data_IF_381899733131
#
_entry.id   IF_381899733131
#
_cell.length_a   1.000
_cell.length_b   1.000
_cell.length_c   1.000
_cell.angle_alpha   90.00
_cell.angle_beta   90.00
_cell.angle_gamma   90.00
#
_symmetry.space_group_name_H-M   'P 1'
#
loop_
_entity.id
_entity.type
_entity.pdbx_description
1 polymer ?
#
# COMPACT_ATOMS: atom_id res chain seq x y z
N UNK A 1 12.42 16.19 -6.67
CA UNK A 1 12.05 14.70 -7.45
C UNK A 1 12.06 13.80 -6.56
N UNK A 2 10.82 13.23 -6.76
CA UNK A 2 10.19 12.06 -5.69
C UNK A 2 11.34 10.54 -5.62
N UNK A 3 11.84 10.64 -4.50
CA UNK A 3 12.56 9.58 -4.69
C UNK A 3 12.29 8.38 -5.48
N UNK A 4 13.73 7.60 -6.41
CA UNK A 4 13.17 6.06 -6.55
C UNK A 4 12.90 5.57 -5.90
N UNK A 5 12.04 4.23 -6.03
CA UNK A 5 11.57 3.32 -5.13
C UNK A 5 12.46 2.86 -4.98
N UNK A 6 12.80 1.86 -3.72
CA UNK A 6 13.85 0.97 -3.62
C UNK A 6 13.66 -0.07 -2.68
N UNK A 7 14.60 -1.28 -2.50
CA UNK A 7 14.49 -1.98 -1.17
C UNK A 7 14.15 -1.52 0.33
N UNK A 8 14.61 -0.61 0.43
CA UNK A 8 14.65 0.62 1.57
C UNK A 8 13.27 1.41 1.82
N UNK A 9 12.80 1.51 1.19
CA UNK A 9 11.71 2.61 1.05
C UNK A 9 10.00 2.18 0.13
N UNK A 10 10.14 1.04 -0.10
CA UNK A 10 9.15 0.65 -0.55
C UNK A 10 7.50 0.04 0.10
N UNK A 11 8.13 -0.12 0.97
CA UNK A 11 7.08 0.25 2.40
C UNK A 11 6.38 1.37 2.57
N UNK A 12 7.05 2.34 2.92
CA UNK A 12 6.75 3.82 3.24
C UNK A 12 5.96 4.41 1.80
N UNK A 13 6.66 3.94 0.54
CA UNK A 13 5.89 4.48 -0.69
C UNK A 13 4.65 3.67 -0.81
N UNK A 14 4.16 2.85 -0.48
CA UNK A 14 2.69 1.89 -0.40
C UNK A 14 2.23 2.44 0.44
N UNK A 15 2.58 2.38 1.91
CA UNK A 15 1.29 3.40 2.09
C UNK A 15 0.78 4.55 1.74
N UNK A 16 2.44 5.37 1.85
CA UNK A 16 1.81 6.71 1.14
C UNK A 16 0.82 6.70 -0.11
N UNK A 17 1.22 5.43 -0.86
CA UNK A 17 0.46 5.16 -2.15
C UNK A 17 -1.02 5.21 -1.70
N UNK A 18 -1.34 4.29 -0.82
CA UNK A 18 -2.87 4.02 -0.44
C UNK A 18 -3.23 5.14 -0.01
N UNK A 19 -2.38 5.77 0.63
CA UNK A 19 -3.46 6.91 1.57
C UNK A 19 -3.81 8.22 0.48
N UNK A 20 -3.01 8.29 0.01
CA UNK A 20 -3.27 9.19 -1.16
C UNK A 20 -4.25 9.19 -2.40
N UNK A 21 -4.59 7.56 -2.36
CA UNK A 21 -6.17 7.26 -3.11
C UNK A 21 -6.89 7.77 -2.32
N UNK A 22 -6.79 7.91 -0.96
CA UNK A 22 -8.36 8.25 -0.27
C UNK A 22 -7.98 9.69 0.24
N UNK A 23 -7.48 10.14 -0.07
CA UNK A 23 -7.30 11.72 0.49
C UNK A 23 -6.33 12.18 1.51
N UNK A 24 -5.57 10.96 2.16
CA UNK A 24 -4.91 11.42 3.31
C UNK A 24 -3.49 11.40 3.40
N UNK A 25 -2.79 11.38 4.16
CA UNK A 25 -1.37 11.86 4.29
C UNK A 25 -0.75 11.10 5.50
N UNK A 26 0.25 10.64 4.98
CA UNK A 26 1.42 9.75 6.48
C UNK A 26 1.22 10.60 7.47
N UNK A 27 1.28 11.77 7.81
CA UNK A 27 1.23 12.68 8.68
C UNK A 27 0.20 12.81 9.66
N UNK A 28 -0.94 11.89 8.97
CA UNK A 28 -2.40 11.58 9.61
C UNK A 28 -2.30 10.82 10.19
N UNK A 29 -1.46 9.59 9.75
CA UNK A 29 -1.65 8.56 10.65
C UNK A 29 -0.58 8.95 11.85
N UNK A 30 -0.11 9.60 12.11
CA UNK A 30 1.17 9.75 12.71
C UNK A 30 -0.04 10.44 14.36
N UNK A 31 -0.50 10.96 14.67
CA UNK A 31 -2.27 11.17 15.07
C UNK A 31 -3.09 10.38 15.55
N UNK A 32 -3.11 9.39 15.23
CA UNK A 32 -4.34 7.96 15.10
C UNK A 32 -3.56 6.36 15.11
N UNK A 33 -3.09 5.92 15.80
CA UNK A 33 -2.70 4.89 15.45
C UNK A 33 -3.54 3.63 15.26
N UNK A 34 -5.17 3.79 15.12
CA UNK A 34 -6.15 2.88 14.67
C UNK A 34 -6.34 3.87 13.25
N UNK A 35 -5.40 4.45 12.71
CA UNK A 35 -5.94 5.07 11.03
C UNK A 35 -6.51 3.88 10.38
N UNK A 36 -5.53 2.54 10.23
CA UNK A 36 -5.98 1.96 9.35
C UNK A 36 -7.64 0.82 9.78
N UNK A 37 -8.05 1.02 10.69
CA UNK A 37 -9.01 0.69 11.48
C UNK A 37 -10.24 1.58 10.69
N UNK A 38 -9.74 2.57 10.91
CA UNK A 38 -11.13 4.23 10.48
C UNK A 38 -11.46 4.47 9.03
N UNK A 39 -10.14 4.28 7.72
CA UNK A 39 -10.18 4.73 7.23
C UNK A 39 -10.85 3.32 6.19
N UNK A 40 -11.17 3.70 5.13
CA UNK A 40 -12.04 2.62 3.82
C UNK A 40 -11.42 3.02 2.73
N UNK A 41 -10.89 2.35 1.93
CA UNK A 41 -11.19 2.40 0.07
C UNK A 41 -12.40 1.52 -0.48
N UNK A 42 -12.23 1.59 -1.30
CA UNK A 42 -13.74 1.25 -2.37
C UNK A 42 -12.94 -0.02 -2.85
N UNK A 43 -13.64 -1.32 -3.38
CA UNK A 43 -13.34 -2.68 -3.95
C UNK A 43 -12.18 -2.05 -5.06
N UNK A 44 -12.83 -0.81 -5.94
CA UNK A 44 -12.10 -0.58 -7.08
C UNK A 44 -10.52 0.06 -6.82
N UNK A 45 -10.38 1.19 -5.79
CA UNK A 45 -9.34 1.50 -5.35
C UNK A 45 -8.65 0.37 -5.07
N UNK A 46 -8.74 -0.56 -3.96
CA UNK A 46 -7.89 -2.01 -3.85
C UNK A 46 -7.16 -2.18 -4.81
N UNK A 47 -8.71 -2.39 -5.50
CA UNK A 47 -8.03 -3.57 -7.51
C UNK A 47 -6.98 -2.56 -7.86
N UNK A 48 -6.96 -1.54 -7.98
CA UNK A 48 -6.04 -0.24 -8.67
C UNK A 48 -4.14 -0.54 -7.56
N UNK A 49 -4.57 -0.52 -6.52
CA UNK A 49 -3.46 -0.07 -5.17
C UNK A 49 -2.98 -1.52 -5.59
N UNK A 50 -4.07 -2.66 -5.64
CA UNK A 50 -2.89 -3.89 -5.85
C UNK A 50 -2.29 -4.46 -7.22
N UNK A 51 -2.57 -4.49 -8.13
CA UNK A 51 -2.28 -4.16 -9.71
C UNK A 51 -0.67 -3.18 -9.55
N UNK A 52 -0.78 -1.84 -8.75
CA UNK A 52 0.48 -1.51 -8.62
C UNK A 52 1.38 -1.97 -7.85
N UNK A 53 0.95 -2.13 -6.35
CA UNK A 53 1.92 -3.40 -5.82
C UNK A 53 2.35 -3.91 -6.13
N UNK A 54 2.04 -5.14 -6.63
CA UNK A 54 2.57 -5.80 -7.42
C UNK A 54 3.39 -5.90 -8.33
N UNK A 55 3.23 -4.72 -9.28
CA UNK A 55 4.23 -4.57 -10.08
C UNK A 55 5.38 -4.16 -9.87
N UNK A 56 5.49 -2.90 -8.40
CA UNK A 56 6.46 -2.35 -7.93
C UNK A 56 7.52 -3.52 -7.35
N UNK A 57 6.60 -4.26 -6.55
CA UNK A 57 7.36 -5.22 -5.69
C UNK A 57 8.03 -6.48 -7.16
N UNK A 58 7.69 -6.76 -8.02
CA UNK A 58 7.87 -7.56 -9.13
C UNK A 58 9.32 -6.73 -9.71
N UNK A 59 9.13 -5.12 -9.98
CA UNK A 59 10.25 -4.47 -10.12
C UNK A 59 11.74 -4.33 -9.57
N UNK A 60 11.09 -4.13 -8.22
CA UNK A 60 12.25 -3.87 -7.25
C UNK A 60 12.78 -4.74 -6.76
N UNK A 61 11.94 -6.16 -5.90
CA UNK A 61 12.82 -7.22 -5.69
C UNK A 61 12.98 -8.16 -6.76
N UNK A 62 12.77 -8.47 -7.92
CA UNK A 62 12.81 -9.30 -9.00
C UNK A 62 11.90 -10.62 -8.71
N UNK A 63 10.44 -10.49 -7.71
CA UNK A 63 9.91 -11.15 -7.50
C UNK A 63 9.41 -11.89 -8.56
N UNK A 64 8.89 -13.12 -8.98
CA UNK A 64 7.73 -14.23 -9.76
C UNK A 64 6.43 -13.00 -9.48
N UNK A 65 5.36 -13.47 -10.02
CA UNK A 65 4.12 -12.72 -9.49
C UNK A 65 3.57 -13.77 -8.44
N UNK A 66 3.35 -14.74 -7.77
CA UNK A 66 3.02 -15.29 -6.55
C UNK A 66 3.82 -15.05 -5.76
N UNK A 67 4.99 -14.89 -5.60
CA UNK A 67 5.68 -14.23 -4.21
C UNK A 67 5.44 -12.67 -4.42
N UNK A 68 5.23 -11.96 -4.82
CA UNK A 68 4.92 -10.76 -4.90
C UNK A 68 3.19 -10.72 -4.33
N UNK A 69 2.27 -11.63 -4.92
CA UNK A 69 1.17 -11.60 -4.27
C UNK A 69 1.27 -11.79 -2.64
N UNK A 70 1.91 -12.98 -1.95
CA UNK A 70 2.00 -13.17 -0.96
C UNK A 70 2.62 -12.13 -0.52
N UNK A 71 3.53 -11.31 -0.51
CA UNK A 71 4.08 -10.33 0.30
C UNK A 71 3.45 -9.22 0.15
N UNK A 72 2.52 -8.90 -0.87
CA UNK A 72 1.30 -7.94 -0.70
C UNK A 72 0.16 -8.27 0.12
N UNK A 73 -0.11 -9.55 0.44
CA UNK A 73 -1.01 -10.10 1.27
C UNK A 73 -0.42 -9.42 2.66
N UNK A 74 0.69 -10.43 3.10
CA UNK A 74 1.13 -9.61 4.05
C UNK A 74 0.75 -8.19 4.47
N UNK A 75 1.67 -7.42 3.20
CA UNK A 75 1.26 -5.90 3.71
C UNK A 75 -0.01 -5.39 4.25
N UNK A 76 -1.06 -6.38 3.00
CA UNK A 76 -2.61 -5.54 3.31
C UNK A 76 -2.70 -5.81 4.81
N UNK A 77 -2.41 -7.11 5.40
CA UNK A 77 -2.73 -7.39 6.39
C UNK A 77 -2.31 -6.44 7.72
N UNK A 78 -1.15 -5.94 7.52
CA UNK A 78 -0.23 -5.38 8.77
C UNK A 78 -0.92 -3.96 8.74
N UNK A 79 -0.82 -3.28 7.05
CA UNK A 79 -1.08 -1.62 6.78
C UNK A 79 -2.02 -1.25 5.99
N UNK A 80 -2.76 -2.76 5.39
CA UNK A 80 -4.00 -2.44 4.31
C UNK A 80 -5.62 -1.85 4.69
N UNK A 81 -5.61 -1.07 4.09
CA UNK A 81 -7.21 -0.06 4.61
C UNK A 81 -8.32 -1.05 4.15
N UNK A 82 -9.35 -1.32 5.28
CA UNK A 82 -10.70 -1.56 4.89
C UNK A 82 -10.94 -1.33 3.93
N UNK A 83 -12.15 -2.30 2.88
CA UNK A 83 -13.38 -2.38 1.79
C UNK A 83 -14.71 -1.70 2.47
N UNK A 84 -14.54 -0.34 2.36
CA UNK A 84 -16.24 -0.41 2.45
C UNK A 84 -16.82 -0.89 1.90
N UNK A 85 -18.01 -1.77 2.22
CA UNK A 85 -19.08 -2.51 1.89
C UNK A 85 -19.98 -1.66 1.76
#
# INVERSE_FOLDING_TARGET
MKKKVNRGNIMRHLIEYQLDMVGKRVVDTLDDDKWYFNWTMTSDQKSEFNKYAIKLMKKVFKFNTNKAKENLSWFNNQFGLRIKN
#
